data_IF_680411240372
#
_entry.id   IF_680411240372
#
_cell.length_a   1.000
_cell.length_b   1.000
_cell.length_c   1.000
_cell.angle_alpha   90.00
_cell.angle_beta   90.00
_cell.angle_gamma   90.00
#
_symmetry.space_group_name_H-M   'P 1'
#
loop_
_entity.id
_entity.type
_entity.pdbx_description
1 polymer ?
#
# COMPACT_ATOMS: atom_id res chain seq x y z
N UNK A 1 -16.92 14.59 0.05
CA UNK A 1 -17.11 13.65 0.43
C UNK A 1 -18.90 13.70 0.59
N UNK A 2 -19.61 12.82 -0.30
CA UNK A 2 -21.01 12.81 -0.73
C UNK A 2 -22.03 13.32 0.63
N UNK A 3 -22.93 14.24 0.84
CA UNK A 3 -23.69 14.79 1.74
C UNK A 3 -24.74 13.88 2.02
N UNK A 4 -25.50 12.61 1.02
CA UNK A 4 -25.99 11.74 1.05
C UNK A 4 -25.09 10.27 2.26
N UNK A 5 -24.16 10.28 1.79
CA UNK A 5 -23.31 8.92 1.85
C UNK A 5 -22.79 9.22 3.98
N UNK A 6 -23.02 10.47 4.40
CA UNK A 6 -22.82 10.84 5.54
C UNK A 6 -24.18 10.85 6.72
N UNK A 7 -25.12 11.10 6.26
CA UNK A 7 -26.39 10.78 6.45
C UNK A 7 -26.96 9.20 6.46
N UNK A 8 -26.32 8.46 5.81
CA UNK A 8 -26.76 6.98 5.87
C UNK A 8 -26.02 6.67 7.17
N UNK A 9 -24.57 6.91 7.22
CA UNK A 9 -23.87 6.53 8.39
C UNK A 9 -24.48 7.27 9.64
N UNK A 10 -24.36 8.29 9.82
CA UNK A 10 -25.35 8.79 10.75
C UNK A 10 -26.86 8.14 11.32
N UNK A 11 -27.67 8.34 10.43
CA UNK A 11 -28.81 7.44 10.61
C UNK A 11 -28.52 5.74 10.99
N UNK A 12 -27.53 4.94 10.41
CA UNK A 12 -27.31 3.71 10.90
C UNK A 12 -26.62 3.67 12.43
N UNK A 13 -25.80 4.80 12.72
CA UNK A 13 -25.09 4.81 14.02
C UNK A 13 -26.79 5.29 14.92
N UNK A 14 -27.40 6.19 14.70
CA UNK A 14 -28.60 6.38 15.66
C UNK A 14 -29.50 5.39 15.80
N UNK A 15 -29.52 4.32 14.45
CA UNK A 15 -30.07 3.05 14.58
C UNK A 15 -29.83 2.03 15.22
N UNK A 16 -28.72 2.13 15.79
CA UNK A 16 -27.71 1.19 16.66
C UNK A 16 -27.31 1.62 17.79
N UNK A 17 -27.78 2.62 18.02
CA UNK A 17 -27.17 3.24 19.46
C UNK A 17 -28.11 2.90 20.41
N UNK A 18 -29.44 2.60 20.43
CA UNK A 18 -30.68 1.66 21.24
C UNK A 18 -29.94 0.50 21.26
N UNK A 19 -29.03 -0.01 20.29
CA UNK A 19 -28.43 -1.91 20.89
C UNK A 19 -28.18 -1.84 21.62
N UNK A 20 -26.88 -0.93 21.91
CA UNK A 20 -25.80 -0.95 22.36
C UNK A 20 -26.23 -0.52 24.01
N UNK A 21 -27.67 0.93 24.37
CA UNK A 21 -28.46 0.46 24.98
C UNK A 21 -29.33 -0.49 26.10
N UNK A 22 -29.85 -1.21 24.80
CA UNK A 22 -30.29 -2.22 25.35
C UNK A 22 -29.47 -3.22 25.58
N UNK A 23 -28.75 -3.99 25.01
CA UNK A 23 -27.52 -4.89 25.42
C UNK A 23 -26.60 -4.58 26.63
N UNK A 24 -26.33 -2.70 27.06
CA UNK A 24 -26.17 -2.83 28.33
C UNK A 24 -27.05 -3.00 29.61
N UNK A 25 -28.35 -2.51 29.44
CA UNK A 25 -29.23 -2.80 30.63
C UNK A 25 -29.20 -4.28 30.35
N UNK A 26 -29.69 -5.23 29.28
CA UNK A 26 -30.07 -6.46 29.88
C UNK A 26 -28.35 -7.30 30.39
N UNK A 27 -27.29 -6.68 30.16
CA UNK A 27 -26.28 -6.83 30.74
C UNK A 27 -26.63 -7.26 32.31
N UNK A 28 -26.80 -5.73 32.46
CA UNK A 28 -26.76 -5.28 34.09
C UNK A 28 -28.22 -6.66 34.84
N UNK A 29 -28.88 -6.38 34.01
CA UNK A 29 -30.10 -7.27 34.51
C UNK A 29 -30.02 -8.51 34.54
N UNK A 30 -29.49 -8.90 34.11
CA UNK A 30 -28.82 -10.56 33.63
C UNK A 30 -27.67 -11.10 34.90
N UNK A 31 -26.83 -9.53 34.79
CA UNK A 31 -26.04 -9.82 36.54
C UNK A 31 -26.37 -10.25 38.15
N UNK A 32 -27.80 -9.06 37.79
CA UNK A 32 -28.38 -8.94 39.51
C UNK A 32 -28.91 -10.50 39.01
N UNK A 33 -29.93 -11.06 37.86
CA UNK A 33 -30.58 -12.36 38.31
C UNK A 33 -29.66 -13.46 38.73
N UNK A 34 -28.59 -13.57 38.21
CA UNK A 34 -27.46 -14.34 38.33
C UNK A 34 -26.30 -14.46 39.55
N UNK A 35 -26.56 -13.18 40.02
CA UNK A 35 -26.41 -13.02 41.77
C UNK A 35 -27.18 -13.38 42.51
N UNK A 36 -29.00 -13.48 42.58
CA UNK A 36 -29.54 -13.54 43.24
C UNK A 36 -29.82 -15.37 42.99
N UNK A 37 -29.45 -15.86 41.60
CA UNK A 37 -29.67 -17.28 41.67
C UNK A 37 -28.22 -18.17 42.22
N UNK A 38 -26.88 -17.76 42.16
CA UNK A 38 -26.02 -18.16 42.69
C UNK A 38 -26.45 -18.14 44.02
N UNK A 39 -26.92 -17.58 44.86
CA UNK A 39 -27.38 -17.88 46.63
C UNK A 39 -27.76 -18.86 46.84
N UNK A 40 -29.33 -19.23 46.09
CA UNK A 40 -29.95 -20.21 46.23
C UNK A 40 -29.30 -21.80 45.63
N UNK A 41 -29.00 -22.15 44.29
CA UNK A 41 -29.06 -22.82 43.72
C UNK A 41 -27.80 -23.65 43.55
N UNK A 42 -26.43 -22.87 44.02
CA UNK A 42 -24.64 -23.49 44.24
C UNK A 42 -24.53 -23.29 42.91
N UNK A 43 -23.23 -23.46 43.12
CA UNK A 43 -22.02 -23.10 41.75
C UNK A 43 -22.65 -23.89 40.37
N UNK A 44 -22.71 -25.12 40.47
CA UNK A 44 -23.69 -25.94 39.30
C UNK A 44 -24.11 -25.07 38.33
N UNK A 45 -24.77 -24.39 38.75
CA UNK A 45 -25.97 -23.44 37.57
C UNK A 45 -25.67 -22.42 36.87
N UNK A 46 -24.62 -22.11 38.37
CA UNK A 46 -23.64 -21.02 37.58
C UNK A 46 -22.66 -20.92 36.41
N UNK A 47 -22.09 -22.30 36.50
CA UNK A 47 -21.22 -22.75 35.55
C UNK A 47 -22.00 -22.67 34.35
N UNK A 48 -22.96 -23.26 34.02
CA UNK A 48 -24.19 -23.58 32.88
C UNK A 48 -24.82 -22.41 32.51
N UNK A 49 -24.84 -21.48 33.39
CA UNK A 49 -25.44 -20.36 32.88
C UNK A 49 -24.04 -18.91 32.23
N UNK A 50 -22.95 -19.03 32.74
CA UNK A 50 -21.70 -18.72 32.02
C UNK A 50 -21.91 -19.44 30.89
N UNK A 51 -21.66 -20.83 30.50
CA UNK A 51 -21.20 -21.04 29.50
C UNK A 51 -22.59 -20.83 28.23
N UNK A 52 -24.05 -20.56 28.69
CA UNK A 52 -24.73 -19.94 27.63
C UNK A 52 -24.57 -18.73 27.85
N UNK A 53 -24.23 -17.68 28.38
CA UNK A 53 -23.75 -16.40 28.20
C UNK A 53 -23.06 -16.24 27.22
N UNK A 54 -21.59 -16.78 27.11
CA UNK A 54 -20.30 -16.97 26.27
C UNK A 54 -21.30 -17.27 24.78
N UNK A 55 -22.21 -18.64 25.16
CA UNK A 55 -22.54 -18.94 23.72
C UNK A 55 -23.47 -17.85 23.24
N UNK A 56 -24.50 -17.24 23.49
CA UNK A 56 -25.08 -16.30 23.11
C UNK A 56 -24.10 -15.50 22.63
N UNK A 57 -22.80 -14.83 23.43
CA UNK A 57 -21.94 -13.36 23.01
C UNK A 57 -21.40 -13.86 22.09
N UNK A 58 -21.16 -14.87 21.46
CA UNK A 58 -20.38 -15.26 20.89
C UNK A 58 -21.13 -15.45 19.33
N UNK A 59 -22.55 -16.14 19.66
CA UNK A 59 -23.21 -15.84 18.40
C UNK A 59 -23.41 -14.51 18.21
N UNK A 60 -24.14 -13.71 19.10
CA UNK A 60 -24.79 -12.01 18.85
C UNK A 60 -23.30 -11.76 17.98
N UNK A 61 -22.21 -11.87 18.32
CA UNK A 61 -20.62 -11.22 17.95
C UNK A 61 -20.43 -11.67 16.60
N UNK A 62 -20.99 -12.77 16.21
CA UNK A 62 -20.74 -13.22 14.89
C UNK A 62 -22.03 -12.76 13.71
N UNK A 63 -22.92 -13.10 14.18
CA UNK A 63 -23.79 -12.00 13.22
C UNK A 63 -23.77 -10.33 13.39
N UNK A 64 -23.04 -9.46 13.93
CA UNK A 64 -22.99 -8.50 14.34
C UNK A 64 -21.40 -8.20 13.34
N UNK A 65 -20.75 -9.15 13.66
CA UNK A 65 -19.46 -8.80 13.15
C UNK A 65 -19.16 -9.05 11.44
N UNK A 66 -19.98 -10.21 11.16
CA UNK A 66 -20.26 -10.43 9.84
C UNK A 66 -20.40 -9.54 8.45
N UNK A 67 -21.93 -8.64 9.13
CA UNK A 67 -22.60 -7.64 8.05
C UNK A 67 -21.48 -6.74 8.08
N UNK A 68 -20.69 -6.25 9.24
CA UNK A 68 -19.76 -5.10 9.30
C UNK A 68 -18.86 -5.29 8.53
N UNK A 69 -17.77 -6.62 8.77
CA UNK A 69 -16.81 -6.93 7.87
C UNK A 69 -17.21 -6.30 6.45
N UNK A 70 -18.26 -7.17 5.88
CA UNK A 70 -18.57 -7.43 4.64
C UNK A 70 -18.96 -5.96 3.91
N UNK A 71 -19.89 -4.94 5.22
CA UNK A 71 -19.78 -3.63 4.65
C UNK A 71 -18.63 -2.99 4.08
N UNK A 72 -17.38 -2.83 5.19
CA UNK A 72 -15.93 -2.38 5.00
C UNK A 72 -15.34 -3.14 3.91
N UNK A 73 -15.58 -4.47 3.17
CA UNK A 73 -14.47 -5.04 2.40
C UNK A 73 -15.21 -4.31 1.27
N UNK A 74 -16.65 -4.27 0.94
CA UNK A 74 -17.83 -3.71 -0.30
C UNK A 74 -17.29 -1.97 0.28
N UNK A 75 -17.39 -1.44 0.82
CA UNK A 75 -16.74 0.17 0.49
C UNK A 75 -15.34 0.08 0.31
N UNK A 76 -14.61 -0.79 0.69
CA UNK A 76 -13.06 -0.74 0.19
C UNK A 76 -12.56 -0.60 -1.38
N UNK A 77 -13.65 -2.37 -1.64
CA UNK A 77 -13.82 -2.19 -3.02
C UNK A 77 -14.50 -1.21 -4.02
N UNK A 78 -15.58 -0.68 -3.68
CA UNK A 78 -16.09 0.38 -3.94
C UNK A 78 -15.44 1.88 -4.17
N UNK A 79 -14.55 2.31 -3.59
CA UNK A 79 -13.82 3.21 -3.43
C UNK A 79 -12.95 2.65 -4.65
N UNK A 80 -12.14 1.16 -4.81
CA UNK A 80 -11.00 0.77 -5.58
C UNK A 80 -11.87 1.05 -6.92
N UNK A 81 -12.92 0.58 -7.13
CA UNK A 81 -13.62 0.70 -8.73
C UNK A 81 -14.13 1.87 -9.23
N UNK A 82 -14.09 2.80 -8.00
CA UNK A 82 -14.17 4.30 -8.41
C UNK A 82 -13.22 4.94 -8.75
N UNK A 83 -12.01 4.70 -8.50
CA UNK A 83 -10.63 5.33 -8.61
C UNK A 83 -10.22 4.51 -9.86
N UNK A 84 -10.42 3.44 -9.92
CA UNK A 84 -9.97 2.66 -11.22
C UNK A 84 -10.67 3.53 -12.65
N UNK A 85 -12.01 3.66 -11.90
CA UNK A 85 -12.73 4.37 -13.06
C UNK A 85 -12.17 5.86 -13.63
N UNK A 86 -11.55 6.60 -12.34
CA UNK A 86 -11.29 7.77 -12.74
C UNK A 86 -9.89 7.96 -13.26
N UNK A 87 -8.89 6.76 -12.84
CA UNK A 87 -7.98 6.90 -12.75
C UNK A 87 -7.51 6.44 -14.42
N UNK A 88 -8.41 5.16 -14.75
CA UNK A 88 -8.47 4.60 -16.33
C UNK A 88 -8.84 5.00 -17.27
N UNK A 89 -10.17 6.82 -16.80
CA UNK A 89 -10.29 7.38 -17.96
C UNK A 89 -9.40 8.80 -18.35
N UNK A 90 -8.43 8.69 -18.29
CA UNK A 90 -7.56 9.92 -18.43
C UNK A 90 -7.97 11.25 -17.74
N UNK A 91 -8.94 11.53 -16.31
CA UNK A 91 -9.16 11.91 -15.57
C UNK A 91 -8.20 12.97 -14.92
N UNK A 92 -7.29 12.18 -14.42
CA UNK A 92 -6.05 12.23 -12.92
C UNK A 92 -5.00 12.22 -14.13
N UNK A 93 -3.97 13.03 -14.86
CA UNK A 93 -3.12 12.79 -15.22
C UNK A 93 -2.12 12.55 -14.76
N UNK A 94 -2.04 12.72 -13.15
CA UNK A 94 -0.77 12.86 -12.31
C UNK A 94 -0.72 11.69 -11.33
N UNK A 95 -1.95 10.37 -12.12
CA UNK A 95 -1.50 9.43 -11.26
C UNK A 95 -1.60 8.43 -11.77
N UNK A 96 -0.80 6.91 -12.24
CA UNK A 96 -0.76 6.31 -13.23
C UNK A 96 -1.26 4.81 -12.22
N UNK A 97 -1.40 3.59 -12.80
CA UNK A 97 -1.26 2.60 -12.34
C UNK A 97 0.06 1.44 -13.02
N UNK A 98 0.59 0.91 -12.08
CA UNK A 98 1.80 -0.16 -12.54
C UNK A 98 1.48 -0.43 -14.18
N UNK A 99 0.51 -1.04 -14.36
CA UNK A 99 0.29 -1.33 -16.29
C UNK A 99 0.56 -0.01 -17.14
N UNK A 100 -0.17 0.69 -16.73
CA UNK A 100 -0.30 2.32 -17.38
C UNK A 100 1.72 2.45 -17.43
N UNK A 101 2.14 2.58 -16.24
CA UNK A 101 3.75 3.53 -16.16
C UNK A 101 4.66 2.42 -16.71
N UNK A 102 4.48 1.12 -16.60
CA UNK A 102 4.91 -0.34 -17.58
C UNK A 102 4.71 0.22 -19.05
N UNK A 103 3.40 0.95 -19.31
CA UNK A 103 3.20 1.11 -20.88
C UNK A 103 3.82 2.40 -21.36
N UNK A 104 3.87 3.48 -20.11
CA UNK A 104 5.01 4.56 -20.26
C UNK A 104 6.46 4.16 -20.39
N UNK A 105 6.99 4.10 -19.78
CA UNK A 105 8.17 3.06 -19.58
C UNK A 105 8.50 2.49 -20.83
N UNK A 106 8.03 1.48 -21.58
CA UNK A 106 8.26 0.67 -23.03
C UNK A 106 8.31 1.68 -23.92
N UNK A 107 7.55 2.50 -23.91
CA UNK A 107 7.41 3.79 -25.16
C UNK A 107 8.70 5.14 -24.57
N UNK A 108 9.33 5.17 -23.52
CA UNK A 108 9.68 5.86 -23.10
C UNK A 108 11.17 6.15 -24.23
N UNK A 109 11.71 7.68 -24.66
CA UNK A 109 12.87 8.31 -24.95
C UNK A 109 14.14 8.40 -24.35
N UNK A 110 13.78 8.18 -22.91
CA UNK A 110 14.62 8.51 -22.05
C UNK A 110 16.38 8.07 -22.05
N UNK A 111 17.17 8.63 -21.81
CA UNK A 111 18.56 8.22 -22.12
C UNK A 111 18.89 7.71 -20.58
N UNK A 112 18.24 7.56 -19.94
CA UNK A 112 18.51 6.90 -18.29
C UNK A 112 17.34 7.30 -17.46
N UNK A 113 17.00 6.19 -16.89
CA UNK A 113 15.64 6.43 -15.60
C UNK A 113 16.95 6.22 -14.28
N UNK A 114 16.59 6.86 -13.39
CA UNK A 114 16.90 6.45 -11.97
C UNK A 114 15.54 5.74 -10.89
N UNK A 115 16.12 4.82 -10.20
CA UNK A 115 15.30 3.63 -9.47
C UNK A 115 15.86 4.37 -8.02
N UNK A 116 14.69 4.32 -7.35
CA UNK A 116 15.36 4.61 -5.74
C UNK A 116 13.87 3.54 -5.12
N UNK A 117 14.84 2.24 -4.70
CA UNK A 117 13.99 1.69 -4.21
C UNK A 117 14.77 0.24 -3.52
N UNK A 118 14.24 -0.44 -2.27
CA UNK A 118 14.21 -1.49 -1.90
C UNK A 118 14.43 -2.88 -2.34
N UNK A 119 14.21 -2.63 -3.70
CA UNK A 119 13.96 -3.96 -4.19
C UNK A 119 13.03 -4.97 -3.90
N UNK A 120 11.77 -4.98 -3.14
CA UNK A 120 10.92 -5.72 -2.38
C UNK A 120 10.00 -6.08 -3.31
N UNK A 121 9.54 -5.40 -4.31
CA UNK A 121 8.63 -5.63 -5.93
C UNK A 121 9.96 -5.80 -7.24
N UNK A 122 11.20 -5.58 -7.09
CA UNK A 122 12.14 -5.68 -8.21
C UNK A 122 12.26 -7.29 -8.12
N UNK A 123 11.74 -8.12 -8.35
CA UNK A 123 12.00 -9.46 -8.86
C UNK A 123 11.50 -10.21 -10.31
N UNK A 124 12.55 -11.02 -10.50
CA UNK A 124 12.69 -11.54 -11.98
C UNK A 124 11.11 -12.29 -12.10
N UNK A 125 10.29 -11.94 -13.19
CA UNK A 125 9.08 -12.10 -13.64
C UNK A 125 8.19 -10.74 -12.97
N UNK A 126 8.92 -9.62 -12.09
CA UNK A 126 7.98 -8.69 -11.83
C UNK A 126 7.70 -7.76 -13.61
N UNK A 127 6.12 -7.10 -13.51
CA UNK A 127 5.73 -5.78 -14.01
C UNK A 127 7.09 -5.49 -14.84
N UNK A 128 7.61 -4.48 -13.72
CA UNK A 128 9.07 -3.77 -14.76
C UNK A 128 10.01 -4.66 -15.28
N UNK A 129 10.47 -5.99 -15.20
CA UNK A 129 11.83 -6.30 -15.23
C UNK A 129 11.91 -7.22 -16.68
N UNK A 130 10.94 -7.38 -17.71
CA UNK A 130 11.03 -7.27 -18.97
C UNK A 130 11.11 -5.90 -19.88
N UNK A 131 10.16 -4.86 -19.17
CA UNK A 131 10.78 -3.55 -19.46
C UNK A 131 12.32 -3.11 -19.48
N UNK A 132 12.81 -3.28 -18.51
CA UNK A 132 14.09 -2.86 -17.81
C UNK A 132 14.86 -3.48 -18.80
N UNK A 133 14.80 -5.07 -19.32
CA UNK A 133 15.53 -6.13 -20.11
C UNK A 133 15.64 -5.41 -21.67
N UNK A 134 14.15 -4.89 -21.99
CA UNK A 134 14.11 -4.79 -23.38
C UNK A 134 14.19 -3.04 -23.51
N UNK A 135 14.73 -2.18 -22.19
CA UNK A 135 15.02 -1.03 -22.56
C UNK A 135 16.58 -0.89 -22.21
N UNK A 136 17.37 -1.59 -21.42
CA UNK A 136 18.68 -1.84 -21.62
C UNK A 136 19.40 -2.22 -22.71
N UNK A 137 18.63 -3.14 -23.39
CA UNK A 137 18.95 -3.72 -24.91
C UNK A 137 18.91 -2.34 -25.75
N UNK A 138 17.93 -1.42 -25.76
CA UNK A 138 18.04 0.16 -26.34
C UNK A 138 18.89 0.58 -26.21
N UNK A 139 19.86 0.33 -25.13
CA UNK A 139 21.10 1.22 -24.48
C UNK A 139 20.41 2.74 -23.54
N UNK A 140 19.48 2.48 -22.80
CA UNK A 140 18.56 2.97 -22.06
C UNK A 140 19.67 2.48 -20.68
N UNK A 141 19.93 3.83 -19.72
CA UNK A 141 20.82 3.28 -18.50
C UNK A 141 19.74 3.67 -18.00
N UNK A 142 20.05 2.39 -16.77
CA UNK A 142 19.54 2.24 -15.57
C UNK A 142 20.34 2.68 -14.18
N UNK A 143 19.98 3.57 -13.27
CA UNK A 143 20.85 3.58 -12.04
C UNK A 143 20.04 3.62 -11.09
N UNK A 144 20.21 2.26 -10.30
CA UNK A 144 19.68 1.78 -9.27
C UNK A 144 20.20 2.42 -8.06
N UNK A 145 19.29 3.19 -7.03
CA UNK A 145 19.65 3.38 -5.77
C UNK A 145 18.82 2.87 -4.60
N UNK A 146 19.81 2.07 -3.95
CA UNK A 146 19.65 0.43 -3.05
C UNK A 146 20.31 0.65 -1.83
N UNK A 147 18.90 0.56 -0.64
CA UNK A 147 19.96 0.56 0.79
C UNK A 147 21.15 -0.43 0.57
N UNK A 148 21.99 -0.22 1.46
CA UNK A 148 23.35 -0.91 1.56
C UNK A 148 23.36 -2.58 2.65
N UNK A 149 22.18 -3.47 2.39
CA UNK A 149 21.84 -4.28 2.89
C UNK A 149 22.31 -5.55 2.57
N UNK A 150 22.58 -6.59 3.10
CA UNK A 150 23.23 -7.74 2.88
C UNK A 150 22.57 -8.61 1.58
N UNK A 151 20.78 -8.45 2.26
CA UNK A 151 19.88 -9.07 0.79
C UNK A 151 20.10 -8.03 -0.22
N UNK A 152 19.93 -6.93 -0.21
CA UNK A 152 19.73 -6.17 -1.61
C UNK A 152 21.50 -6.70 -2.62
N UNK A 153 22.82 -7.00 -1.77
CA UNK A 153 23.43 -7.16 -2.65
C UNK A 153 23.29 -8.23 -3.39
N UNK A 154 22.60 -9.58 -3.10
CA UNK A 154 22.68 -10.82 -3.30
C UNK A 154 21.31 -10.37 -4.40
N UNK A 155 20.46 -9.38 -4.39
CA UNK A 155 19.20 -9.21 -5.50
C UNK A 155 19.71 -8.73 -6.55
N UNK A 156 20.88 -8.08 -6.45
CA UNK A 156 21.22 -7.29 -7.43
C UNK A 156 22.12 -7.44 -8.21
N UNK A 157 23.49 -8.47 -7.87
CA UNK A 157 23.93 -9.61 -8.24
C UNK A 157 22.95 -10.50 -9.46
N UNK A 158 21.82 -11.21 -8.79
CA UNK A 158 20.42 -11.75 -9.75
C UNK A 158 20.22 -10.77 -10.74
N UNK A 159 19.68 -9.69 -10.61
CA UNK A 159 19.46 -8.60 -11.36
C UNK A 159 20.43 -8.10 -12.52
N UNK A 160 21.69 -8.35 -12.28
CA UNK A 160 22.72 -7.85 -13.07
C UNK A 160 23.11 -9.11 -14.06
N UNK A 161 22.88 -10.14 -13.49
CA UNK A 161 23.07 -11.88 -14.42
C UNK A 161 21.88 -12.06 -15.36
N UNK A 162 20.87 -11.57 -14.50
CA UNK A 162 19.92 -11.45 -15.40
C UNK A 162 19.69 -10.95 -16.72
N UNK A 163 19.74 -9.59 -16.05
CA UNK A 163 20.10 -9.11 -17.43
C UNK A 163 21.60 -8.87 -18.24
N UNK A 164 22.30 -10.01 -18.69
CA UNK A 164 23.40 -10.67 -18.76
C UNK A 164 24.82 -9.21 -19.12
N UNK A 165 24.31 -8.84 -17.53
CA UNK A 165 25.81 -8.18 -17.10
C UNK A 165 25.86 -6.69 -17.94
N UNK A 166 24.74 -6.06 -18.56
CA UNK A 166 24.33 -4.90 -18.82
C UNK A 166 25.21 -3.91 -18.74
N UNK A 167 26.19 -3.51 -19.05
CA UNK A 167 26.84 -2.14 -18.86
C UNK A 167 25.97 -0.76 -18.65
N UNK A 168 24.74 -0.99 -19.46
CA UNK A 168 24.10 -0.26 -18.68
C UNK A 168 22.88 0.58 -17.86
N UNK A 169 23.41 -1.06 -16.62
CA UNK A 169 22.69 -1.12 -15.36
C UNK A 169 23.74 -0.62 -14.15
N UNK A 170 23.43 -0.02 -13.51
CA UNK A 170 24.40 0.37 -12.44
C UNK A 170 23.85 0.29 -11.33
N UNK A 171 24.44 -0.12 -10.09
CA UNK A 171 23.70 0.03 -8.99
C UNK A 171 24.51 1.06 -7.74
N UNK A 172 24.09 1.99 -6.92
CA UNK A 172 24.57 3.13 -5.95
C UNK A 172 24.21 2.16 -4.68
N UNK A 173 24.70 1.66 -3.49
CA UNK A 173 24.12 1.72 -2.41
C UNK A 173 24.35 2.46 -1.45
N UNK A 174 23.15 3.26 -0.88
CA UNK A 174 23.03 4.16 0.06
C UNK A 174 22.83 3.64 1.13
N UNK A 175 22.99 4.60 2.74
CA UNK A 175 23.03 4.25 3.66
C UNK A 175 21.18 4.36 3.91
N UNK A 176 20.69 3.41 5.13
CA UNK A 176 19.94 3.31 5.83
C UNK A 176 18.60 5.04 6.04
N UNK A 177 20.00 5.82 6.55
CA UNK A 177 19.01 7.18 7.29
C UNK A 177 19.05 7.81 5.26
N UNK A 178 18.93 7.48 4.61
CA UNK A 178 18.61 7.89 3.57
C UNK A 178 16.88 7.39 3.28
N UNK A 179 16.65 6.08 3.46
CA UNK A 179 15.49 5.20 3.29
C UNK A 179 14.33 5.29 4.49
N UNK A 180 14.50 6.29 5.32
CA UNK A 180 14.27 6.35 7.22
C UNK A 180 12.49 7.22 6.16
N UNK A 181 12.64 8.06 5.33
CA UNK A 181 11.29 8.70 5.13
C UNK A 181 10.62 7.77 3.74
N UNK A 182 11.57 7.05 3.07
CA UNK A 182 11.24 6.00 1.74
C UNK A 182 10.88 4.51 2.04
N UNK A 183 10.60 3.98 3.25
CA UNK A 183 9.97 2.65 3.58
C UNK A 183 8.83 2.34 2.27
N UNK A 184 9.58 1.34 2.12
CA UNK A 184 8.32 0.92 0.52
C UNK A 184 7.99 1.92 -0.29
N UNK A 185 8.77 3.07 -0.63
CA UNK A 185 8.53 3.75 -1.62
C UNK A 185 9.47 3.36 -3.01
N UNK A 186 8.77 2.85 -4.00
CA UNK A 186 9.52 3.15 -5.38
C UNK A 186 9.54 4.11 -5.97
N UNK A 187 10.96 4.67 -6.37
CA UNK A 187 10.56 6.12 -7.14
C UNK A 187 11.23 6.42 -7.97
N UNK A 188 11.11 6.53 -9.25
CA UNK A 188 11.18 6.67 -10.64
C UNK A 188 11.21 7.37 -11.25
N UNK A 189 12.84 8.11 -11.63
CA UNK A 189 12.89 9.59 -12.40
C UNK A 189 13.59 9.03 -14.13
N UNK A 190 12.58 9.49 -15.09
CA UNK A 190 12.99 9.47 -15.99
C UNK A 190 13.52 10.73 -17.07
N UNK A 191 14.97 11.11 -17.54
CA UNK A 191 15.65 11.83 -18.07
C UNK A 191 16.27 12.71 -16.93
N UNK A 192 17.18 12.18 -15.51
CA UNK A 192 17.36 12.84 -15.00
C UNK A 192 18.27 13.96 -15.22
N UNK A 193 19.42 14.46 -16.20
CA UNK A 193 19.92 14.89 -16.78
C UNK A 193 19.20 16.10 -18.01
N UNK A 194 18.40 15.66 -18.25
CA UNK A 194 17.64 16.48 -18.92
C UNK A 194 16.95 17.90 -18.54
N UNK A 195 18.06 18.58 -18.88
CA UNK A 195 17.96 20.55 -18.21
C UNK A 195 17.14 21.24 -18.75
N UNK A 196 17.14 20.88 -20.64
CA UNK A 196 16.19 21.54 -21.72
C UNK A 196 14.17 21.23 -22.08
N UNK A 197 14.45 19.94 -21.23
CA UNK A 197 12.88 19.56 -21.44
C UNK A 197 12.23 18.94 -19.91
N UNK A 198 11.03 18.31 -20.31
CA UNK A 198 10.49 18.12 -18.53
C UNK A 198 10.80 16.90 -18.40
N UNK A 199 11.32 16.78 -16.98
CA UNK A 199 12.19 15.89 -16.33
C UNK A 199 10.49 15.05 -16.11
N UNK A 200 11.06 14.33 -15.79
CA UNK A 200 9.27 13.49 -15.36
C UNK A 200 9.55 12.23 -14.09
N UNK A 201 9.11 12.27 -12.92
CA UNK A 201 9.35 11.50 -12.15
C UNK A 201 7.95 10.85 -11.44
N UNK A 202 7.52 9.42 -11.10
CA UNK A 202 7.02 8.62 -10.50
C UNK A 202 7.26 8.43 -9.18
N UNK A 203 6.43 8.18 -7.99
CA UNK A 203 6.63 7.78 -7.09
C UNK A 203 5.78 6.27 -6.59
N UNK A 204 5.30 5.65 -6.47
CA UNK A 204 4.43 4.62 -5.81
C UNK A 204 3.68 5.11 -4.36
N UNK A 205 2.19 4.91 -4.39
CA UNK A 205 1.44 5.18 -3.39
C UNK A 205 1.60 3.57 -2.70
N UNK A 206 1.58 4.08 -1.14
CA UNK A 206 1.16 2.80 -0.38
C UNK A 206 -0.49 2.88 -0.29
N UNK A 207 -0.85 1.44 -0.36
CA UNK A 207 -2.47 1.82 0.14
C UNK A 207 -2.34 0.30 1.19
N UNK A 208 -3.57 0.59 2.21
CA UNK A 208 -3.44 -0.31 3.15
C UNK A 208 -3.82 -1.47 3.01
N UNK A 209 -3.23 -2.44 3.07
CA UNK A 209 -3.96 -4.04 2.94
C UNK A 209 -3.21 -4.64 1.74
N UNK A 210 -2.63 -3.68 0.62
CA UNK A 210 -1.88 -4.07 -0.57
C UNK A 210 -0.75 -3.69 0.17
N UNK A 211 -0.20 -5.47 -0.54
CA UNK A 211 1.70 -5.51 -0.43
C UNK A 211 2.49 -4.77 -1.84
N UNK A 212 1.71 -3.71 -2.35
CA UNK A 212 2.26 -3.42 -3.80
C UNK A 212 1.71 -2.63 -3.99
N UNK A 213 2.54 -1.32 -4.30
CA UNK A 213 2.27 -0.35 -5.10
C UNK A 213 1.33 0.08 -6.36
N UNK A 214 0.31 -0.29 -6.64
CA UNK A 214 -0.81 -0.33 -7.80
C UNK A 214 -1.23 0.71 -8.22
N UNK A 215 -0.72 2.28 -7.68
CA UNK A 215 -0.46 3.10 -8.12
C UNK A 215 0.64 4.25 -8.27
N UNK A 216 1.01 5.43 -8.87
CA UNK A 216 2.03 6.00 -8.96
C UNK A 216 1.85 7.18 -8.83
N UNK A 217 1.99 8.06 -8.03
CA UNK A 217 1.72 9.37 -8.32
C UNK A 217 2.90 10.53 -9.16
N UNK A 218 3.00 11.29 -9.94
CA UNK A 218 3.78 12.61 -10.80
C UNK A 218 4.01 13.38 -9.31
N UNK A 219 5.63 13.05 -9.36
CA UNK A 219 6.08 13.96 -8.25
C UNK A 219 6.36 15.59 -9.14
N UNK A 220 6.73 16.65 -8.07
CA UNK A 220 6.83 18.13 -8.35
C UNK A 220 8.49 18.04 -8.86
N UNK A 221 8.38 18.86 -9.97
CA UNK A 221 9.92 19.31 -10.23
C UNK A 221 10.78 19.74 -9.34
N UNK A 222 10.12 20.75 -8.38
CA UNK A 222 11.18 20.97 -7.13
C UNK A 222 11.54 19.65 -6.28
N UNK A 223 10.83 18.26 -6.45
CA UNK A 223 11.07 17.27 -5.50
C UNK A 223 12.16 16.53 -6.25
N UNK A 224 11.80 16.48 -7.62
CA UNK A 224 12.83 16.12 -9.09
C UNK A 224 14.47 16.93 -8.39
N UNK A 225 14.52 18.10 -8.68
CA UNK A 225 15.61 18.98 -7.70
C UNK A 225 16.61 18.63 -7.08
N UNK A 226 15.70 18.35 -5.47
CA UNK A 226 16.41 17.72 -4.67
C UNK A 226 16.69 16.30 -4.60
N UNK A 227 15.91 15.56 -5.14
CA UNK A 227 16.38 14.22 -5.29
C UNK A 227 17.78 14.27 -6.02
N UNK A 228 17.55 14.16 -7.40
CA UNK A 228 18.74 14.76 -8.08
C UNK A 228 19.84 15.29 -7.22
N UNK A 229 19.55 16.47 -6.56
CA UNK A 229 20.39 17.13 -6.47
C UNK A 229 21.59 16.60 -4.95
N UNK A 230 20.63 15.56 -4.81
CA UNK A 230 21.56 14.77 -3.54
C UNK A 230 21.84 13.44 -3.89
N UNK A 231 21.76 13.17 -5.13
CA UNK A 231 22.11 11.20 -5.70
C UNK A 231 22.94 11.86 -6.60
N UNK A 232 23.09 12.78 -7.15
CA UNK A 232 24.57 13.20 -8.05
C UNK A 232 25.80 13.05 -8.09
N UNK A 233 25.99 13.77 -6.41
CA UNK A 233 27.38 13.71 -6.54
C UNK A 233 27.94 12.12 -5.89
N UNK A 234 26.80 11.04 -5.64
CA UNK A 234 27.28 9.83 -4.98
C UNK A 234 27.53 9.24 -6.46
N UNK A 235 26.77 9.69 -7.96
CA UNK A 235 27.41 8.71 -8.86
C UNK A 235 28.66 9.13 -10.01
N UNK A 236 28.97 10.24 -9.11
CA UNK A 236 30.48 11.17 -9.51
C UNK A 236 31.47 10.64 -9.08
N UNK A 237 31.53 10.15 -7.67
CA UNK A 237 32.36 9.72 -6.66
C UNK A 237 32.78 8.13 -6.81
N UNK A 238 32.63 7.37 -7.74
CA UNK A 238 32.54 6.53 -7.84
C UNK A 238 33.26 6.31 -9.38
#
# INVERSE_FOLDING_TARGET
>A
MNKGRLNKIKGWIEQQAWVVIIVTFLTILLGILLSELQTKVGWLILSVSLITVLAIFLIVTYFVVRPIFSISVGLVQGIQDTLDKYIGSEKIGWIRTTPQLVTYETHTNASEIWLITDLSEDYIGAPFQEVVSQNLKKGIRYTYFIPDKHEMHSRTEQLTKHNNNSPNLRFVYLNDDFFFLVPKFDFAIYDPFNSTGTRIAYIGIPVPGEDQGHYHAKVSNDLIDVLIGKLMPLIQNE
#
